data_IF_388556531090
#
_entry.id   IF_388556531090
#
_cell.length_a   1.000
_cell.length_b   1.000
_cell.length_c   1.000
_cell.angle_alpha   90.00
_cell.angle_beta   90.00
_cell.angle_gamma   90.00
#
_symmetry.space_group_name_H-M   'P 1'
#
loop_
_entity.id
_entity.type
_entity.pdbx_description
1 polymer ?
#
# COMPACT_ATOMS: atom_id res chain seq x y z
N UNK A 1 33.94 -82.45 75.78
CA UNK A 1 34.02 -82.01 74.30
C UNK A 1 33.20 -81.12 72.85
N UNK A 2 32.16 -81.84 73.23
CA UNK A 2 31.24 -80.97 72.14
C UNK A 2 30.61 -79.53 72.32
N UNK A 3 30.43 -79.67 73.64
CA UNK A 3 30.04 -77.76 74.06
C UNK A 3 31.03 -76.73 73.95
N UNK A 4 32.29 -77.11 73.97
CA UNK A 4 33.45 -76.51 73.50
C UNK A 4 33.55 -76.18 71.84
N UNK A 5 33.05 -77.29 71.26
CA UNK A 5 33.19 -76.89 69.64
C UNK A 5 32.32 -75.90 69.12
N UNK A 6 30.75 -76.23 70.48
CA UNK A 6 29.78 -75.10 69.39
C UNK A 6 30.16 -74.03 69.89
N UNK A 7 30.79 -73.64 70.98
CA UNK A 7 30.92 -72.09 71.39
C UNK A 7 31.53 -72.13 70.68
N UNK A 8 32.74 -71.86 69.93
CA UNK A 8 33.95 -71.69 69.38
C UNK A 8 33.05 -71.35 67.62
N UNK A 9 32.54 -72.55 67.32
CA UNK A 9 31.76 -72.23 66.06
C UNK A 9 30.86 -70.59 65.94
N UNK A 10 29.84 -70.96 67.42
CA UNK A 10 29.08 -69.31 67.44
C UNK A 10 30.17 -68.41 67.45
N UNK A 11 31.47 -68.41 68.24
CA UNK A 11 31.47 -67.10 68.45
C UNK A 11 32.63 -66.80 67.05
N UNK A 12 32.78 -67.82 66.37
CA UNK A 12 33.59 -67.39 64.40
C UNK A 12 32.45 -66.89 64.04
N UNK A 13 30.98 -67.57 64.18
CA UNK A 13 30.36 -66.72 63.44
C UNK A 13 29.65 -65.46 63.51
N UNK A 14 29.62 -65.42 65.04
CA UNK A 14 29.16 -63.69 65.31
C UNK A 14 30.61 -62.88 64.91
N UNK A 15 31.56 -63.34 64.93
CA UNK A 15 33.07 -62.51 64.27
C UNK A 15 33.07 -62.16 63.12
N UNK A 16 32.53 -63.06 62.24
CA UNK A 16 32.30 -63.01 60.65
C UNK A 16 31.05 -62.25 60.53
N UNK A 17 29.65 -62.08 61.23
CA UNK A 17 28.54 -61.60 61.16
C UNK A 17 28.96 -59.96 61.52
N UNK A 18 30.01 -60.11 62.35
CA UNK A 18 30.33 -58.24 63.01
C UNK A 18 31.48 -57.83 61.67
N UNK A 19 32.29 -58.32 61.35
CA UNK A 19 32.95 -57.78 60.09
C UNK A 19 31.80 -57.33 58.66
N UNK A 20 30.92 -58.44 58.51
CA UNK A 20 30.26 -58.26 57.44
C UNK A 20 29.33 -56.58 57.60
N UNK A 21 29.09 -56.27 58.87
CA UNK A 21 28.07 -55.40 59.74
C UNK A 21 28.93 -54.12 59.47
N UNK A 22 31.03 -54.27 59.89
CA UNK A 22 31.41 -53.65 59.62
C UNK A 22 31.41 -53.04 58.37
N UNK A 23 31.40 -53.81 57.73
CA UNK A 23 31.65 -53.92 55.86
C UNK A 23 30.91 -52.94 55.29
N UNK A 24 29.34 -53.36 55.54
CA UNK A 24 27.97 -53.04 54.94
C UNK A 24 28.14 -51.50 55.57
N UNK A 25 28.59 -51.28 57.13
CA UNK A 25 28.48 -49.64 57.19
C UNK A 25 29.69 -48.72 56.73
N UNK A 26 30.94 -49.40 56.25
CA UNK A 26 31.64 -48.46 55.48
C UNK A 26 31.15 -48.44 54.11
N UNK A 27 30.59 -48.95 53.54
CA UNK A 27 30.37 -48.96 52.18
C UNK A 27 29.13 -48.24 51.94
N UNK A 28 28.07 -48.25 53.28
CA UNK A 28 26.85 -47.28 53.05
C UNK A 28 27.74 -45.53 53.93
N UNK A 29 28.63 -45.47 54.36
CA UNK A 29 29.17 -44.00 54.45
C UNK A 29 30.18 -43.71 52.91
N UNK A 30 30.74 -44.99 52.49
CA UNK A 30 31.36 -44.10 51.16
C UNK A 30 30.14 -43.73 50.54
N UNK A 31 28.73 -44.26 50.27
CA UNK A 31 27.53 -43.91 49.83
C UNK A 31 26.70 -42.39 49.98
N UNK A 32 27.33 -42.55 50.79
CA UNK A 32 26.42 -41.21 51.82
C UNK A 32 27.49 -40.14 51.35
N UNK A 33 28.51 -40.24 51.59
CA UNK A 33 29.49 -39.14 50.86
C UNK A 33 29.56 -38.67 49.50
N UNK A 34 29.59 -39.73 48.55
CA UNK A 34 29.24 -39.49 47.09
C UNK A 34 28.11 -38.95 47.19
N UNK A 35 27.10 -39.17 48.07
CA UNK A 35 25.88 -38.48 47.80
C UNK A 35 25.39 -36.91 48.03
N UNK A 36 26.20 -36.73 49.44
CA UNK A 36 26.64 -35.30 49.63
C UNK A 36 27.05 -34.90 48.99
N UNK A 37 28.11 -35.05 48.18
CA UNK A 37 28.84 -34.50 46.85
C UNK A 37 28.27 -34.47 45.94
N UNK A 38 27.11 -35.28 45.26
CA UNK A 38 26.46 -35.01 44.13
C UNK A 38 25.38 -33.56 44.37
N UNK A 39 24.67 -34.00 46.25
CA UNK A 39 23.59 -32.95 46.55
C UNK A 39 24.61 -30.97 46.66
N UNK A 40 25.83 -31.16 46.59
CA UNK A 40 26.03 -30.02 46.66
C UNK A 40 26.74 -29.40 44.93
N UNK A 41 26.90 -30.14 44.39
CA UNK A 41 27.13 -30.05 42.79
C UNK A 41 25.89 -29.77 41.98
N UNK A 42 24.74 -30.23 42.73
CA UNK A 42 23.54 -30.49 41.95
C UNK A 42 22.75 -28.97 42.77
N UNK A 43 23.04 -28.31 43.74
CA UNK A 43 22.92 -27.24 44.52
C UNK A 43 23.35 -25.97 43.58
N UNK A 44 24.33 -26.21 43.13
CA UNK A 44 25.60 -24.93 42.41
C UNK A 44 24.94 -24.80 41.05
N UNK A 45 24.55 -26.31 40.60
CA UNK A 45 24.19 -26.04 39.25
C UNK A 45 22.39 -25.89 38.94
N UNK A 46 21.76 -25.78 40.31
CA UNK A 46 20.27 -25.21 40.38
C UNK A 46 20.37 -23.70 40.70
N UNK A 47 21.42 -23.24 41.57
CA UNK A 47 21.82 -21.73 41.89
C UNK A 47 21.70 -20.99 40.54
N UNK A 48 23.30 -21.86 39.77
CA UNK A 48 23.33 -20.85 37.97
C UNK A 48 22.14 -21.08 36.91
N UNK A 49 21.40 -21.87 37.30
CA UNK A 49 19.89 -21.79 36.32
C UNK A 49 19.13 -20.99 36.88
N UNK A 50 18.69 -20.56 38.35
CA UNK A 50 18.21 -19.79 39.00
C UNK A 50 18.62 -18.65 38.27
N UNK A 51 19.70 -17.78 38.46
CA UNK A 51 20.50 -16.60 38.06
C UNK A 51 19.97 -16.81 36.14
N UNK A 52 20.40 -17.67 35.44
CA UNK A 52 19.97 -17.39 34.02
C UNK A 52 18.57 -17.16 33.73
N UNK A 53 18.10 -17.46 34.50
CA UNK A 53 16.23 -17.60 34.03
C UNK A 53 15.75 -16.37 34.70
N UNK A 54 16.77 -15.83 35.67
CA UNK A 54 15.91 -14.41 36.07
C UNK A 54 16.28 -13.88 35.00
N UNK A 55 17.62 -14.00 34.55
CA UNK A 55 18.42 -12.97 33.04
C UNK A 55 17.42 -12.61 31.98
N UNK A 56 16.51 -14.56 31.96
CA UNK A 56 16.20 -14.39 30.57
C UNK A 56 15.04 -14.03 30.67
N UNK A 57 14.22 -13.99 31.83
CA UNK A 57 13.35 -13.32 31.77
C UNK A 57 12.96 -12.04 32.00
N UNK A 58 13.77 -11.17 32.23
CA UNK A 58 14.29 -9.86 32.34
C UNK A 58 14.37 -9.29 30.55
N UNK A 59 14.93 -9.75 30.33
CA UNK A 59 15.20 -9.78 28.72
C UNK A 59 13.98 -9.88 28.10
N UNK A 60 13.08 -10.75 28.10
CA UNK A 60 12.18 -11.46 27.53
C UNK A 60 10.58 -10.14 28.26
N UNK A 61 10.69 -9.73 29.02
CA UNK A 61 9.61 -8.58 29.55
C UNK A 61 10.01 -7.18 28.84
N UNK A 62 11.88 -6.81 28.69
CA UNK A 62 12.12 -6.01 27.87
C UNK A 62 11.76 -6.21 26.32
N UNK A 63 11.87 -7.54 26.13
CA UNK A 63 11.57 -7.42 24.18
C UNK A 63 9.53 -7.22 24.24
N UNK A 64 9.41 -8.01 24.89
CA UNK A 64 7.53 -7.50 25.06
C UNK A 64 6.80 -6.37 25.05
N UNK A 65 7.97 -5.20 25.94
CA UNK A 65 7.84 -3.83 26.02
C UNK A 65 8.14 -3.28 24.70
N UNK A 66 9.04 -3.64 23.84
CA UNK A 66 9.66 -2.68 22.43
C UNK A 66 9.00 -3.57 21.55
N UNK A 67 8.21 -5.12 21.53
CA UNK A 67 7.14 -5.35 20.89
C UNK A 67 5.81 -4.97 20.77
N UNK A 68 5.20 -4.51 22.17
CA UNK A 68 4.21 -3.31 22.00
C UNK A 68 4.52 -1.80 21.33
N UNK A 69 5.51 -1.49 21.72
CA UNK A 69 5.95 -0.12 21.01
C UNK A 69 5.70 0.29 20.09
N UNK A 70 6.60 -1.23 18.82
CA UNK A 70 6.37 -1.54 17.36
C UNK A 70 5.08 -1.61 16.94
N UNK A 71 4.09 -2.47 17.49
CA UNK A 71 2.99 -2.95 17.48
C UNK A 71 2.25 -1.18 17.05
N UNK A 72 2.63 -0.56 18.00
CA UNK A 72 1.14 1.13 18.31
C UNK A 72 2.58 1.72 17.09
N UNK A 73 3.28 1.68 16.50
CA UNK A 73 3.68 2.76 15.57
C UNK A 73 3.62 2.25 14.28
N UNK A 74 3.40 0.44 14.32
CA UNK A 74 2.79 0.22 12.62
C UNK A 74 1.38 0.65 12.86
N UNK A 75 0.48 0.41 14.23
CA UNK A 75 -1.20 1.04 13.48
C UNK A 75 -0.75 2.42 13.19
N UNK A 76 -0.41 3.08 14.17
CA UNK A 76 0.07 4.83 13.73
C UNK A 76 0.02 4.98 11.93
N UNK A 77 0.99 4.06 11.50
CA UNK A 77 1.90 4.14 10.58
C UNK A 77 0.35 3.90 9.29
N UNK A 78 0.09 2.61 9.67
CA UNK A 78 -0.91 2.23 8.97
C UNK A 78 -2.60 3.36 9.12
N UNK A 79 -2.31 3.67 9.94
CA UNK A 79 -3.93 5.03 10.29
C UNK A 79 -3.04 5.81 9.29
N UNK A 80 -2.25 6.36 9.00
CA UNK A 80 -1.59 7.51 8.00
C UNK A 80 -1.56 7.16 6.73
N UNK A 81 -1.02 5.66 6.35
CA UNK A 81 -1.38 5.48 5.06
C UNK A 81 -2.49 5.32 4.60
N UNK A 82 -3.63 4.68 5.27
CA UNK A 82 -4.89 5.11 5.06
C UNK A 82 -5.33 6.45 4.71
N UNK A 83 -5.30 7.37 5.45
CA UNK A 83 -5.60 8.94 5.67
C UNK A 83 -5.07 9.17 3.46
N UNK A 84 -3.72 9.09 3.82
CA UNK A 84 -3.53 9.51 2.19
C UNK A 84 -3.43 8.58 1.38
N UNK A 85 -4.11 7.42 1.35
CA UNK A 85 -5.00 6.90 0.39
C UNK A 85 -6.30 7.32 0.21
N UNK A 86 -6.84 8.23 1.02
CA UNK A 86 -8.23 8.84 0.64
C UNK A 86 -8.23 10.12 0.00
N UNK A 87 -7.47 10.67 0.63
CA UNK A 87 -6.52 11.74 -0.08
C UNK A 87 -5.99 12.20 -1.42
N UNK A 88 -5.39 11.00 -1.53
CA UNK A 88 -4.30 10.97 -2.90
C UNK A 88 -5.35 10.40 -3.98
N UNK A 89 -6.49 9.59 -3.27
CA UNK A 89 -7.60 9.21 -4.45
C UNK A 89 -8.22 10.81 -4.96
N UNK A 90 -9.31 11.06 -3.55
CA UNK A 90 -9.71 12.50 -4.06
C UNK A 90 -8.62 12.96 -4.87
N UNK A 91 -7.78 13.80 -4.50
CA UNK A 91 -6.52 14.38 -5.25
C UNK A 91 -6.98 14.42 -6.42
N UNK A 92 -6.47 12.97 -6.75
CA UNK A 92 -6.55 12.64 -8.45
C UNK A 92 -8.49 12.86 -8.84
N UNK A 93 -8.90 12.78 -8.57
CA UNK A 93 -10.87 13.02 -9.20
C UNK A 93 -10.50 14.69 -9.03
N UNK A 94 -10.55 14.67 -8.40
CA UNK A 94 -10.86 16.32 -8.99
C UNK A 94 -9.74 17.22 -9.61
N UNK A 95 -8.62 16.55 -9.65
CA UNK A 95 -7.55 16.99 -11.28
C UNK A 95 -8.53 16.59 -12.08
N UNK A 96 -8.69 15.70 -12.63
CA UNK A 96 -9.68 15.01 -13.47
C UNK A 96 -10.70 15.58 -13.66
N UNK A 97 -11.56 16.12 -12.54
CA UNK A 97 -12.80 16.49 -13.02
C UNK A 97 -12.46 17.94 -13.57
N UNK A 98 -11.18 18.60 -13.20
CA UNK A 98 -11.13 19.91 -13.32
C UNK A 98 -10.87 20.33 -14.92
N UNK A 99 -9.76 19.24 -15.11
CA UNK A 99 -9.13 19.29 -16.48
C UNK A 99 -10.71 19.03 -17.50
N UNK A 100 -11.42 18.24 -17.02
CA UNK A 100 -12.86 17.33 -18.32
C UNK A 100 -13.65 18.90 -18.25
N UNK A 101 -13.97 19.07 -17.09
CA UNK A 101 -14.70 20.38 -16.95
C UNK A 101 -14.30 22.42 -17.03
N UNK A 102 -12.56 21.76 -17.54
CA UNK A 102 -12.21 23.29 -17.77
C UNK A 102 -13.32 23.65 -19.46
N UNK A 103 -13.54 25.23 -19.09
CA UNK A 103 -13.60 25.74 -20.57
C UNK A 103 -13.26 25.42 -21.69
N UNK A 104 -12.07 25.47 -22.15
CA UNK A 104 -11.46 25.36 -22.95
C UNK A 104 -11.50 23.71 -23.42
N UNK A 105 -11.24 22.85 -22.61
CA UNK A 105 -11.63 21.54 -23.09
C UNK A 105 -13.41 21.51 -23.62
N UNK A 106 -13.99 21.80 -22.93
CA UNK A 106 -15.00 21.55 -23.08
C UNK A 106 -16.01 22.16 -24.60
N UNK A 107 -15.45 23.83 -24.20
CA UNK A 107 -15.53 24.32 -26.36
C UNK A 107 -14.65 23.17 -27.29
N UNK A 108 -13.69 22.91 -27.17
CA UNK A 108 -12.76 22.28 -28.17
C UNK A 108 -13.61 20.62 -28.45
N UNK A 109 -13.95 19.78 -27.14
CA UNK A 109 -14.99 18.60 -27.54
C UNK A 109 -16.67 18.76 -28.14
N UNK A 110 -17.12 20.13 -27.80
CA UNK A 110 -18.06 20.45 -28.50
C UNK A 110 -18.02 20.80 -30.43
N UNK A 111 -17.09 21.37 -30.77
CA UNK A 111 -16.63 22.07 -31.93
C UNK A 111 -16.12 20.40 -32.43
N UNK A 112 -15.07 19.42 -31.82
CA UNK A 112 -15.16 18.36 -32.28
C UNK A 112 -16.33 17.00 -32.53
N UNK A 113 -17.32 17.34 -31.63
CA UNK A 113 -18.62 16.79 -31.48
C UNK A 113 -19.17 16.92 -32.94
N UNK A 114 -19.70 18.40 -33.09
CA UNK A 114 -20.22 19.22 -34.27
C UNK A 114 -19.66 19.01 -35.29
N UNK A 115 -18.19 18.91 -35.57
CA UNK A 115 -17.35 18.67 -36.51
C UNK A 115 -18.05 17.24 -37.23
N UNK A 116 -17.30 16.55 -36.59
CA UNK A 116 -17.93 14.58 -36.62
C UNK A 116 -19.57 14.66 -36.90
N UNK A 117 -20.86 15.44 -36.57
CA UNK A 117 -21.92 15.08 -36.99
C UNK A 117 -22.01 16.09 -38.42
N UNK A 118 -21.38 16.97 -38.54
CA UNK A 118 -21.02 16.98 -40.00
C UNK A 118 -20.87 16.19 -40.77
N UNK A 119 -19.31 15.99 -40.88
CA UNK A 119 -19.26 14.89 -41.21
C UNK A 119 -19.78 13.57 -41.52
N UNK A 120 -20.29 13.22 -40.84
CA UNK A 120 -20.83 11.96 -40.47
C UNK A 120 -22.60 12.08 -41.13
N UNK A 121 -23.40 13.39 -41.27
CA UNK A 121 -24.51 13.51 -42.39
C UNK A 121 -23.95 13.74 -42.91
N UNK A 122 -22.72 14.17 -43.49
CA UNK A 122 -22.53 14.19 -45.48
C UNK A 122 -22.58 12.99 -45.59
N UNK A 123 -21.42 11.97 -45.23
CA UNK A 123 -21.32 10.48 -45.93
C UNK A 123 -23.03 9.80 -45.43
N UNK A 124 -23.68 10.19 -44.69
CA UNK A 124 -25.02 9.35 -44.49
C UNK A 124 -25.79 9.90 -45.57
N UNK A 125 -25.75 11.33 -45.97
CA UNK A 125 -26.53 11.56 -47.28
C UNK A 125 -26.39 11.31 -48.38
N UNK A 126 -24.85 10.91 -48.97
CA UNK A 126 -24.48 10.28 -49.87
C UNK A 126 -24.58 9.03 -50.17
N UNK A 127 -24.33 8.30 -48.69
CA UNK A 127 -24.61 6.77 -48.93
C UNK A 127 -26.54 6.61 -49.07
N UNK A 128 -27.41 7.40 -48.20
CA UNK A 128 -28.84 7.57 -48.30
C UNK A 128 -29.70 7.69 -49.90
N UNK A 129 -28.91 8.74 -50.71
CA UNK A 129 -29.33 9.36 -52.16
C UNK A 129 -28.32 7.69 -52.56
N UNK A 130 -27.38 7.26 -52.68
CA UNK A 130 -26.95 6.26 -53.96
C UNK A 130 -27.94 5.26 -53.47
N UNK A 131 -29.13 5.14 -52.18
CA UNK A 131 -29.42 3.47 -52.50
C UNK A 131 -31.21 4.44 -52.89
N UNK A 132 -31.38 5.67 -52.90
CA UNK A 132 -32.93 5.91 -53.54
C UNK A 132 -32.64 5.96 -54.72
N UNK A 133 -31.47 6.72 -55.25
CA UNK A 133 -31.39 6.82 -56.69
C UNK A 133 -32.26 5.98 -57.95
N UNK A 134 -31.75 4.48 -57.56
CA UNK A 134 -32.47 3.45 -58.58
C UNK A 134 -33.98 3.40 -58.39
N UNK A 135 -34.29 3.78 -57.48
CA UNK A 135 -36.00 3.86 -57.31
C UNK A 135 -36.82 5.07 -58.00
N UNK A 136 -35.95 6.22 -58.06
CA UNK A 136 -36.60 7.36 -58.65
C UNK A 136 -36.22 7.81 -59.82
N UNK A 137 -37.02 8.05 -60.79
CA UNK A 137 -36.58 9.20 -62.39
C UNK A 137 -35.63 10.60 -61.78
N UNK A 138 -36.13 11.11 -60.76
CA UNK A 138 -35.36 11.74 -60.41
C UNK A 138 -34.12 11.76 -59.79
N UNK A 139 -33.14 12.10 -59.87
CA UNK A 139 -32.04 12.17 -58.79
C UNK A 139 -31.56 12.67 -57.81
N UNK A 140 -31.28 12.44 -56.51
CA UNK A 140 -30.98 12.94 -55.36
C UNK A 140 -29.72 13.36 -55.75
N UNK A 141 -29.44 14.59 -55.51
CA UNK A 141 -27.61 15.31 -55.80
C UNK A 141 -27.62 16.24 -54.20
N UNK A 142 -26.10 16.02 -54.15
CA UNK A 142 -25.53 17.07 -53.56
C UNK A 142 -26.35 18.29 -52.91
N UNK A 143 -26.64 18.86 -54.41
CA UNK A 143 -27.49 20.53 -54.74
C UNK A 143 -27.72 20.83 -54.10
N UNK A 144 -28.82 19.70 -52.93
CA UNK A 144 -29.89 20.57 -51.83
C UNK A 144 -29.24 19.77 -50.68
N UNK A 145 -28.12 19.62 -50.38
CA UNK A 145 -27.37 19.58 -49.02
C UNK A 145 -27.40 20.44 -48.45
N UNK A 146 -27.19 20.61 -46.98
CA UNK A 146 -26.83 21.88 -46.02
C UNK A 146 -25.25 21.93 -45.88
N UNK A 147 -24.90 21.19 -46.50
CA UNK A 147 -23.39 20.94 -46.88
C UNK A 147 -22.44 20.57 -48.01
N UNK A 148 -23.43 21.59 -48.74
CA UNK A 148 -22.80 21.35 -50.69
C UNK A 148 -21.78 22.37 -50.59
N UNK A 149 -20.54 22.00 -51.13
CA UNK A 149 -19.67 22.59 -51.57
C UNK A 149 -18.77 22.96 -49.93
N UNK A 150 -18.96 22.20 -48.95
CA UNK A 150 -18.28 22.03 -47.85
C UNK A 150 -17.44 20.61 -47.28
N UNK A 151 -16.13 21.25 -47.43
CA UNK A 151 -15.08 19.45 -46.94
C UNK A 151 -15.61 19.48 -45.02
N UNK A 152 -16.83 18.41 -45.17
CA UNK A 152 -16.95 18.41 -43.59
C UNK A 152 -15.70 17.35 -43.71
N UNK A 153 -14.87 16.85 -43.75
CA UNK A 153 -13.74 15.73 -44.12
C UNK A 153 -12.75 16.40 -43.43
N UNK A 154 -11.94 17.52 -44.22
CA UNK A 154 -10.70 18.32 -43.81
C UNK A 154 -11.22 19.46 -42.64
N UNK A 155 -12.09 19.71 -42.42
CA UNK A 155 -13.17 20.19 -41.20
C UNK A 155 -12.78 19.48 -39.71
N UNK A 156 -13.33 18.25 -39.99
CA UNK A 156 -12.99 17.32 -38.42
C UNK A 156 -11.84 17.24 -38.39
N UNK A 157 -10.88 16.83 -39.62
CA UNK A 157 -9.55 16.57 -39.36
C UNK A 157 -9.02 17.90 -38.43
N UNK A 158 -8.90 19.23 -39.23
CA UNK A 158 -8.86 20.67 -38.61
C UNK A 158 -8.73 20.32 -37.54
N UNK A 159 -10.15 19.90 -36.91
CA UNK A 159 -10.86 20.41 -35.10
C UNK A 159 -10.03 19.24 -34.48
N UNK A 160 -9.62 17.48 -35.02
CA UNK A 160 -8.98 16.69 -34.75
C UNK A 160 -7.99 17.47 -34.07
N UNK A 161 -7.12 18.17 -35.08
CA UNK A 161 -6.04 18.41 -35.20
C UNK A 161 -5.64 19.45 -33.87
N UNK A 162 -6.46 20.42 -33.79
CA UNK A 162 -6.89 21.57 -32.64
C UNK A 162 -6.52 21.10 -31.38
N UNK A 163 -7.93 19.66 -31.44
CA UNK A 163 -8.08 18.96 -30.12
C UNK A 163 -6.84 18.75 -29.33
N UNK A 164 -5.91 18.27 -30.04
CA UNK A 164 -4.46 17.03 -30.00
C UNK A 164 -3.51 18.59 -29.55
N UNK A 165 -3.58 19.30 -30.04
CA UNK A 165 -2.96 20.43 -29.75
C UNK A 165 -2.97 21.49 -28.59
N UNK A 166 -4.32 21.11 -27.99
CA UNK A 166 -4.89 22.28 -27.09
C UNK A 166 -4.36 22.23 -25.79
N UNK A 167 -3.68 23.13 -25.43
CA UNK A 167 -3.39 23.88 -24.29
C UNK A 167 -4.55 24.59 -23.03
N UNK A 168 -4.82 23.43 -22.25
CA UNK A 168 -5.69 23.31 -21.12
C UNK A 168 -5.02 23.89 -19.78
N UNK A 169 -5.25 25.26 -19.69
CA UNK A 169 -4.95 26.39 -18.95
C UNK A 169 -5.15 26.04 -17.12
N UNK A 170 -5.68 25.13 -16.90
CA UNK A 170 -5.92 24.20 -15.57
C UNK A 170 -4.95 23.24 -15.60
N UNK A 171 -4.24 22.92 -16.84
CA UNK A 171 -3.04 21.55 -16.62
C UNK A 171 -1.74 22.36 -16.30
N UNK A 172 -1.30 23.50 -16.17
CA UNK A 172 -0.72 24.58 -16.24
C UNK A 172 -0.14 25.18 -14.71
N UNK A 173 -1.41 25.69 -14.42
CA UNK A 173 -1.44 25.69 -12.81
C UNK A 173 -1.19 24.56 -12.30
N UNK A 174 -2.05 23.12 -12.35
CA UNK A 174 -1.45 22.10 -12.24
C UNK A 174 -0.23 21.76 -11.52
N UNK A 175 0.30 21.56 -12.68
CA UNK A 175 1.93 21.85 -13.15
C UNK A 175 2.68 22.87 -12.21
N UNK A 176 2.64 24.17 -11.32
CA UNK A 176 2.93 25.11 -10.91
C UNK A 176 2.84 24.28 -9.12
N UNK A 177 1.02 23.56 -9.10
CA UNK A 177 1.49 23.22 -7.75
C UNK A 177 2.14 22.48 -7.50
N UNK A 178 2.35 21.02 -8.42
CA UNK A 178 3.33 19.72 -8.16
C UNK A 178 4.55 20.58 -7.97
N UNK A 179 5.09 21.65 -8.23
CA UNK A 179 6.27 22.10 -8.78
C UNK A 179 7.18 22.78 -6.85
N UNK A 180 6.00 22.92 -6.03
CA UNK A 180 5.60 23.17 -4.74
C UNK A 180 6.38 22.18 -3.79
N UNK A 181 7.21 22.28 -2.82
CA UNK A 181 6.99 21.30 -1.30
C UNK A 181 5.54 21.30 -0.62
N UNK A 182 4.62 21.84 -0.59
CA UNK A 182 3.55 21.77 0.17
C UNK A 182 1.89 21.52 -1.24
N UNK A 183 2.74 20.61 -2.36
CA UNK A 183 1.74 20.73 -3.29
C UNK A 183 0.58 20.10 -3.09
N UNK A 184 0.26 18.88 -2.26
CA UNK A 184 -0.71 18.29 -1.75
C UNK A 184 -1.84 19.51 -1.04
N UNK A 185 -1.18 20.18 0.03
CA UNK A 185 -2.34 21.51 0.62
C UNK A 185 -2.50 22.44 -0.91
N UNK A 186 -1.49 22.64 -1.81
CA UNK A 186 -1.60 23.71 -2.49
C UNK A 186 -2.90 23.24 -3.68
N UNK A 187 -2.87 21.87 -3.65
CA UNK A 187 -4.16 21.03 -5.13
C UNK A 187 -5.14 21.07 -4.19
N UNK A 188 -5.14 20.66 -2.71
CA UNK A 188 -6.38 20.52 -1.95
C UNK A 188 -7.13 21.93 -1.86
N UNK A 189 -6.00 23.19 -1.70
CA UNK A 189 -6.56 25.06 -1.81
C UNK A 189 -7.18 25.01 -3.62
N UNK A 190 -6.92 24.38 -4.64
CA UNK A 190 -7.01 25.20 -5.51
C UNK A 190 -8.31 24.49 -6.23
N UNK A 191 -8.76 22.99 -5.43
CA UNK A 191 -9.76 22.07 -5.97
C UNK A 191 -10.89 21.34 -4.91
N UNK A 192 -10.37 21.68 -3.58
CA UNK A 192 -11.39 21.87 -2.46
C UNK A 192 -12.58 22.03 -2.46
N UNK A 193 -13.41 21.60 -2.49
CA UNK A 193 -15.02 22.01 -2.59
C UNK A 193 -15.49 22.88 -1.70
N UNK A 194 -15.83 24.24 -1.70
CA UNK A 194 -15.55 24.93 -0.25
C UNK A 194 -17.11 24.65 0.20
N UNK A 195 -17.67 23.74 -0.10
CA UNK A 195 -18.89 23.66 1.05
C UNK A 195 -17.87 22.45 2.08
N UNK A 196 -17.19 21.94 1.84
CA UNK A 196 -15.86 21.49 3.21
C UNK A 196 -15.05 21.83 4.37
N UNK A 197 -15.21 23.08 4.15
CA UNK A 197 -14.45 24.05 5.38
C UNK A 197 -15.89 24.53 6.43
N UNK A 198 -16.62 23.96 6.06
CA UNK A 198 -17.54 24.13 7.63
C UNK A 198 -17.69 23.53 8.69
N UNK A 199 -16.94 22.45 8.54
CA UNK A 199 -16.83 21.56 9.76
C UNK A 199 -15.38 21.16 10.13
N UNK A 200 -14.54 21.94 10.84
CA UNK A 200 -13.29 22.17 11.90
C UNK A 200 -12.87 23.20 12.10
N UNK A 201 -13.84 23.35 13.87
CA UNK A 201 -13.13 24.11 14.85
C UNK A 201 -13.46 23.18 15.95
N UNK A 202 -12.21 22.74 15.72
CA UNK A 202 -11.42 22.08 17.16
C UNK A 202 -10.18 22.62 17.84
N UNK A 203 -10.28 23.58 18.88
CA UNK A 203 -9.18 23.94 19.23
C UNK A 203 -8.22 22.99 20.08
N UNK A 204 -7.10 23.17 19.86
CA UNK A 204 -6.06 22.45 20.50
C UNK A 204 -4.46 22.49 20.23
N UNK A 205 -4.08 23.87 20.85
CA UNK A 205 -2.70 24.57 21.11
C UNK A 205 -1.68 23.48 21.53
N UNK A 206 -0.48 22.77 20.77
CA UNK A 206 0.80 22.19 21.29
C UNK A 206 1.87 22.33 20.46
N UNK A 207 2.89 22.91 20.90
CA UNK A 207 4.48 23.23 20.05
C UNK A 207 5.48 21.72 20.13
N UNK A 208 5.74 21.60 19.23
CA UNK A 208 6.68 20.37 18.93
C UNK A 208 6.85 20.47 17.79
N UNK A 209 8.51 21.04 17.74
CA UNK A 209 9.62 20.97 16.51
C UNK A 209 10.06 19.70 16.23
N UNK A 210 10.33 18.90 15.41
CA UNK A 210 10.88 17.71 14.98
C UNK A 210 11.16 17.71 13.32
N UNK A 211 11.96 18.52 12.42
CA UNK A 211 12.57 18.28 11.00
C UNK A 211 13.13 17.05 10.86
N UNK A 212 12.88 16.32 10.00
CA UNK A 212 13.61 15.53 8.99
C UNK A 212 13.12 15.45 7.88
N UNK A 213 13.85 16.40 6.85
CA UNK A 213 14.47 15.43 5.61
C UNK A 213 14.33 14.13 5.02
N UNK A 214 13.36 14.77 4.14
CA UNK A 214 13.85 14.31 2.48
C UNK A 214 12.99 12.60 1.80
N UNK A 215 12.42 12.72 1.23
CA UNK A 215 11.92 11.57 0.84
C UNK A 215 11.54 12.36 -0.99
N UNK A 216 13.03 12.10 -1.05
CA UNK A 216 13.16 12.74 -2.95
C UNK A 216 12.21 11.06 -3.89
N UNK A 217 12.41 10.26 -3.16
CA UNK A 217 11.60 8.97 -3.68
C UNK A 217 10.13 8.90 -4.58
N UNK A 218 9.30 9.38 -4.00
CA UNK A 218 7.79 9.46 -3.35
C UNK A 218 7.57 10.33 -5.05
N UNK A 219 8.19 11.65 -5.37
CA UNK A 219 7.99 12.11 -7.03
C UNK A 219 8.13 11.79 -8.15
N UNK A 220 8.64 10.52 -8.32
CA UNK A 220 8.63 9.65 -9.51
C UNK A 220 7.03 8.89 -9.97
N UNK A 221 6.97 8.18 -8.63
CA UNK A 221 5.65 7.23 -8.62
C UNK A 221 4.19 7.79 -8.77
N UNK A 222 3.91 9.27 -8.57
CA UNK A 222 3.00 9.78 -8.90
C UNK A 222 2.99 10.78 -9.99
N UNK A 223 4.00 11.00 -10.29
CA UNK A 223 4.45 12.01 -11.81
C UNK A 223 4.25 10.58 -13.00
N UNK A 224 5.17 9.58 -12.65
CA UNK A 224 5.18 8.30 -13.54
C UNK A 224 3.16 8.09 -13.71
N UNK A 225 2.90 7.80 -13.05
CA UNK A 225 1.22 7.79 -12.96
C UNK A 225 0.60 8.91 -13.70
N UNK A 226 0.72 9.75 -13.25
CA UNK A 226 0.10 11.04 -13.77
C UNK A 226 0.76 10.81 -15.16
N UNK A 227 1.65 10.95 -15.99
CA UNK A 227 2.44 10.75 -16.99
C UNK A 227 2.10 9.63 -17.94
N UNK A 228 1.71 8.60 -17.18
CA UNK A 228 0.71 7.52 -18.34
C UNK A 228 -0.48 7.72 -18.51
N UNK A 229 -1.22 8.19 -17.05
CA UNK A 229 -2.50 8.59 -17.56
C UNK A 229 -2.55 9.85 -18.75
N UNK A 230 -2.05 11.19 -18.66
CA UNK A 230 -1.76 11.78 -19.20
C UNK A 230 -1.37 11.47 -20.78
N UNK A 231 -0.35 10.76 -21.02
CA UNK A 231 0.16 10.06 -22.27
C UNK A 231 -0.85 9.06 -22.98
N UNK A 232 -1.77 8.54 -21.95
CA UNK A 232 -2.45 7.77 -22.47
C UNK A 232 -4.10 8.49 -22.78
N UNK A 233 -4.46 9.52 -22.39
CA UNK A 233 -4.85 10.52 -22.39
C UNK A 233 -4.87 11.40 -24.09
N UNK A 234 -3.07 11.29 -23.95
CA UNK A 234 -2.52 11.61 -25.32
C UNK A 234 -2.39 10.47 -26.74
N UNK A 235 -3.11 9.30 -25.88
CA UNK A 235 -3.09 7.91 -26.88
C UNK A 235 -4.36 7.87 -27.12
N UNK A 236 -5.18 8.72 -27.34
CA UNK A 236 -6.35 9.19 -28.23
C UNK A 236 -6.62 8.58 -29.29
N UNK A 237 -5.57 8.18 -30.43
CA UNK A 237 -5.61 7.39 -31.49
C UNK A 237 -6.81 6.34 -31.58
N UNK A 238 -7.26 5.40 -30.42
CA UNK A 238 -7.80 4.65 -30.55
C UNK A 238 -9.08 5.01 -30.09
N UNK A 239 -9.69 5.60 -29.41
CA UNK A 239 -11.10 6.28 -28.88
C UNK A 239 -11.74 6.98 -29.57
N UNK A 240 -11.36 7.75 -30.85
CA UNK A 240 -11.62 8.49 -31.67
C UNK A 240 -12.08 7.76 -33.01
N UNK A 241 -11.11 6.73 -33.23
CA UNK A 241 -11.56 5.37 -34.09
C UNK A 241 -12.65 4.57 -33.30
N UNK A 242 -12.70 4.55 -32.19
CA UNK A 242 -14.43 3.94 -32.28
C UNK A 242 -15.68 4.61 -32.41
N UNK A 243 -15.57 5.67 -31.80
CA UNK A 243 -16.89 6.60 -32.60
C UNK A 243 -17.19 6.85 -33.95
N UNK A 244 -15.97 6.89 -35.18
CA UNK A 244 -15.91 7.35 -35.86
C UNK A 244 -16.02 6.07 -36.79
N UNK A 245 -16.66 4.45 -36.37
CA UNK A 245 -16.68 3.64 -37.26
C UNK A 245 -18.23 3.14 -37.12
N UNK A 246 -18.99 3.72 -35.67
CA UNK A 246 -20.29 3.27 -35.48
C UNK A 246 -21.11 4.13 -36.11
#
# INVERSE_FOLDING_TARGET
MKEKAVAEVVAREAKEAEARAAKALEEANADRNHLNKVAEDLKVEVQNRVTIIEEVTARAAEAEVWAREAAEAMDSLISSLDKLKETASGCVIMIVGTILDASDNTAAVNELSERAREAGFKVGYARCSSHMNPLYQSKFTDERSGFQGVDTEARLAAAVEAYNNLSISAIEDIDKCLEAEDYVDRLQLLYGDPEEEKEEEIAGSGKGDAGTSGIKEDQVGLRALLFDFLFNVNSRKTYVNFLCTA
#
